data_IF_501524476344
#
_entry.id   IF_501524476344
#
_cell.length_a   1.000
_cell.length_b   1.000
_cell.length_c   1.000
_cell.angle_alpha   90.00
_cell.angle_beta   90.00
_cell.angle_gamma   90.00
#
_symmetry.space_group_name_H-M   'P 1'
#
loop_
_entity.id
_entity.type
_entity.pdbx_description
1 polymer ?
#
# COMPACT_ATOMS: atom_id res chain seq x y z
N UNK A 1 -16.80 -14.30 35.12
CA UNK A 1 -18.70 -14.80 35.33
C UNK A 1 -19.56 -14.31 34.38
N UNK A 2 -19.93 -15.61 33.80
CA UNK A 2 -20.96 -15.03 32.71
C UNK A 2 -22.37 -14.77 33.27
N UNK A 3 -22.43 -13.46 33.41
CA UNK A 3 -23.80 -12.92 33.83
C UNK A 3 -23.81 -11.71 32.76
N UNK A 4 -23.90 -12.45 31.52
CA UNK A 4 -24.11 -12.02 30.67
C UNK A 4 -25.76 -11.70 29.92
N UNK A 5 -27.12 -11.51 30.64
CA UNK A 5 -28.31 -11.87 29.94
C UNK A 5 -28.03 -11.30 28.37
N UNK A 6 -27.27 -10.74 27.93
CA UNK A 6 -27.49 -10.33 26.16
C UNK A 6 -26.29 -10.54 25.90
N UNK A 7 -26.26 -11.22 24.22
CA UNK A 7 -25.11 -11.48 23.74
C UNK A 7 -25.28 -9.85 22.54
N UNK A 8 -24.24 -9.30 22.33
CA UNK A 8 -23.99 -8.18 21.30
C UNK A 8 -23.98 -9.05 19.78
N UNK A 9 -24.34 -8.49 18.80
CA UNK A 9 -24.37 -9.23 17.39
C UNK A 9 -23.71 -8.78 16.29
N UNK A 10 -23.42 -8.69 15.47
CA UNK A 10 -21.99 -8.35 15.09
C UNK A 10 -23.30 -7.51 14.03
N UNK A 11 -22.95 -6.06 13.55
CA UNK A 11 -23.24 -5.08 12.74
C UNK A 11 -24.10 -5.53 11.56
N UNK A 12 -24.03 -6.89 10.51
CA UNK A 12 -23.75 -7.15 10.01
C UNK A 12 -25.14 -8.23 9.96
N UNK A 13 -25.53 -8.67 10.61
CA UNK A 13 -26.74 -9.47 11.52
C UNK A 13 -28.17 -8.78 11.50
N UNK A 14 -27.70 -7.72 11.68
CA UNK A 14 -28.25 -6.25 11.68
C UNK A 14 -28.98 -5.91 10.17
N UNK A 15 -28.55 -6.47 9.19
CA UNK A 15 -29.03 -6.15 7.77
C UNK A 15 -30.20 -7.29 7.54
N UNK A 16 -30.16 -8.62 8.37
CA UNK A 16 -31.01 -9.39 8.10
C UNK A 16 -31.73 -9.50 8.67
N UNK A 17 -31.64 -8.89 10.12
CA UNK A 17 -33.06 -8.20 11.53
C UNK A 17 -32.78 -7.12 11.34
N UNK A 18 -33.53 -6.32 11.05
CA UNK A 18 -33.57 -4.96 11.08
C UNK A 18 -34.68 -4.86 11.90
N UNK A 19 -34.37 -4.12 12.68
CA UNK A 19 -34.84 -3.24 14.19
C UNK A 19 -34.64 -1.71 14.84
N UNK A 20 -35.79 -0.95 14.69
CA UNK A 20 -35.74 0.32 15.20
C UNK A 20 -35.30 0.62 16.26
N UNK A 21 -35.75 -0.29 17.07
CA UNK A 21 -35.36 0.13 18.88
C UNK A 21 -35.81 -1.30 19.24
N UNK A 22 -36.67 -1.85 19.34
CA UNK A 22 -36.89 -3.84 19.83
C UNK A 22 -37.58 -4.55 18.86
N UNK A 23 -37.61 -5.79 18.87
CA UNK A 23 -38.48 -6.70 17.60
C UNK A 23 -38.13 -7.90 18.71
N UNK A 24 -39.28 -8.77 19.38
CA UNK A 24 -39.05 -9.97 19.44
C UNK A 24 -38.85 -11.05 18.29
N UNK A 25 -38.12 -11.99 18.73
CA UNK A 25 -37.03 -12.91 17.53
C UNK A 25 -37.55 -14.28 18.32
N UNK A 26 -37.93 -15.40 17.29
CA UNK A 26 -37.73 -16.57 17.82
C UNK A 26 -36.50 -17.28 17.50
N UNK A 27 -36.03 -17.80 18.78
CA UNK A 27 -34.48 -18.26 18.85
C UNK A 27 -35.41 -20.07 18.95
N UNK A 28 -34.28 -20.53 18.02
CA UNK A 28 -34.41 -22.29 18.59
C UNK A 28 -33.22 -22.65 18.47
N UNK A 29 -33.20 -23.54 19.99
CA UNK A 29 -31.90 -24.37 20.20
C UNK A 29 -32.29 -25.54 20.25
N UNK A 30 -31.43 -26.39 20.51
CA UNK A 30 -31.55 -28.10 20.85
C UNK A 30 -32.60 -28.86 20.75
N UNK A 31 -33.30 -28.17 19.45
CA UNK A 31 -34.87 -28.66 19.18
C UNK A 31 -35.95 -27.83 20.26
N UNK A 32 -35.77 -27.02 21.03
CA UNK A 32 -36.70 -26.53 21.50
C UNK A 32 -36.63 -24.68 20.67
N UNK A 33 -37.70 -23.94 21.43
CA UNK A 33 -37.81 -22.56 20.81
C UNK A 33 -38.00 -21.79 22.03
N UNK A 34 -37.79 -20.63 21.94
CA UNK A 34 -37.76 -19.70 22.84
C UNK A 34 -38.08 -18.30 22.24
N UNK A 35 -39.15 -17.58 22.31
CA UNK A 35 -39.16 -15.91 21.81
C UNK A 35 -38.36 -15.22 23.36
N UNK A 36 -37.07 -14.73 22.14
CA UNK A 36 -36.44 -13.61 22.60
C UNK A 36 -35.84 -12.46 22.37
N UNK A 37 -35.82 -11.51 23.00
CA UNK A 37 -35.86 -9.57 22.33
C UNK A 37 -34.33 -9.47 21.83
N UNK A 38 -34.70 -8.89 20.27
CA UNK A 38 -33.43 -8.04 19.70
C UNK A 38 -33.67 -6.87 19.88
N UNK A 39 -32.59 -6.50 21.25
CA UNK A 39 -32.44 -4.72 21.32
C UNK A 39 -31.74 -3.95 20.63
N UNK A 40 -31.84 -2.69 19.66
CA UNK A 40 -30.71 -1.99 18.96
C UNK A 40 -30.70 -0.60 20.07
N UNK A 41 -29.51 -0.91 20.24
CA UNK A 41 -28.66 0.61 21.09
C UNK A 41 -28.56 1.44 20.34
N UNK A 42 -29.84 2.62 19.96
CA UNK A 42 -29.26 3.60 18.99
C UNK A 42 -28.48 4.43 19.74
N UNK A 43 -28.01 4.66 20.97
CA UNK A 43 -26.59 5.01 21.24
C UNK A 43 -25.41 4.80 20.42
N UNK A 44 -25.35 3.26 21.09
CA UNK A 44 -23.95 2.79 20.53
C UNK A 44 -24.07 1.53 19.42
N UNK A 45 -25.35 2.02 18.59
CA UNK A 45 -25.21 1.60 17.09
C UNK A 45 -25.02 -0.13 17.15
N UNK A 46 -25.43 -0.85 18.33
CA UNK A 46 -25.14 -2.58 18.03
C UNK A 46 -26.93 -2.79 18.82
N UNK A 47 -26.85 -3.63 18.60
CA UNK A 47 -28.01 -5.01 18.19
C UNK A 47 -27.79 -6.22 19.27
N UNK A 48 -28.53 -6.01 20.59
CA UNK A 48 -28.36 -6.91 21.51
C UNK A 48 -29.25 -8.14 21.35
N UNK A 49 -28.82 -9.62 21.50
CA UNK A 49 -29.72 -10.83 21.49
C UNK A 49 -30.09 -10.93 23.25
N UNK A 50 -31.19 -10.94 23.59
CA UNK A 50 -31.22 -11.00 25.02
C UNK A 50 -31.74 -12.19 25.45
N UNK A 51 -31.20 -12.35 26.07
CA UNK A 51 -31.81 -13.89 26.88
C UNK A 51 -32.49 -14.18 27.50
N UNK A 52 -33.27 -15.03 27.59
CA UNK A 52 -34.25 -15.66 28.69
C UNK A 52 -34.31 -16.04 29.26
N UNK A 53 -34.92 -16.69 30.10
CA UNK A 53 -34.53 -18.03 31.01
C UNK A 53 -34.29 -19.03 30.96
N UNK A 54 -34.71 -19.37 30.22
CA UNK A 54 -34.93 -21.21 29.64
C UNK A 54 -33.40 -21.18 28.28
N UNK A 55 -33.05 -20.09 27.31
CA UNK A 55 -32.22 -20.01 26.22
C UNK A 55 -30.81 -19.67 27.47
N UNK A 56 -31.05 -18.82 28.47
CA UNK A 56 -29.38 -18.34 29.17
C UNK A 56 -29.55 -18.80 30.06
N UNK A 57 -30.40 -20.21 30.88
CA UNK A 57 -29.81 -21.07 31.38
C UNK A 57 -29.33 -22.19 30.78
N UNK A 58 -29.84 -22.49 29.32
CA UNK A 58 -29.13 -23.62 28.36
C UNK A 58 -27.96 -23.16 27.93
N UNK A 59 -27.41 -21.51 27.38
CA UNK A 59 -26.34 -21.12 27.04
C UNK A 59 -25.34 -21.15 27.99
N UNK A 60 -25.46 -21.22 29.70
CA UNK A 60 -24.35 -21.44 30.48
C UNK A 60 -23.87 -22.81 30.94
N UNK A 61 -24.90 -23.63 30.66
CA UNK A 61 -24.49 -25.22 30.83
C UNK A 61 -23.94 -25.48 29.91
N UNK A 62 -24.38 -24.99 28.51
CA UNK A 62 -24.07 -25.55 27.16
C UNK A 62 -22.43 -25.36 26.86
N UNK A 63 -21.76 -23.93 26.99
CA UNK A 63 -20.68 -22.94 26.29
C UNK A 63 -19.43 -22.89 27.62
N UNK A 64 -18.85 -23.24 27.11
CA UNK A 64 -17.45 -22.61 27.98
C UNK A 64 -16.60 -21.23 27.42
N UNK A 65 -15.92 -20.58 28.03
CA UNK A 65 -15.03 -19.46 27.59
C UNK A 65 -14.80 -20.32 26.64
N UNK A 66 -14.27 -20.21 25.22
CA UNK A 66 -13.70 -20.30 23.95
C UNK A 66 -14.45 -20.95 22.95
N UNK A 67 -15.60 -21.76 23.52
CA UNK A 67 -16.12 -22.41 22.53
C UNK A 67 -17.23 -21.80 21.56
N UNK A 68 -17.57 -22.39 20.61
CA UNK A 68 -18.07 -21.79 18.94
C UNK A 68 -19.45 -22.61 19.35
N UNK A 69 -20.25 -21.04 18.55
CA UNK A 69 -21.54 -21.84 18.01
C UNK A 69 -21.84 -20.97 16.62
N UNK A 70 -23.00 -21.33 16.29
CA UNK A 70 -23.53 -20.58 14.62
C UNK A 70 -24.40 -20.31 14.84
N UNK A 71 -25.22 -19.06 15.10
CA UNK A 71 -26.48 -18.19 14.57
C UNK A 71 -26.43 -18.48 13.11
N UNK A 72 -27.71 -19.56 13.00
CA UNK A 72 -28.83 -19.06 11.61
C UNK A 72 -29.57 -18.73 11.65
N UNK A 73 -29.79 -17.55 10.84
CA UNK A 73 -31.24 -17.17 10.13
C UNK A 73 -31.87 -17.76 9.29
N UNK A 74 -33.38 -18.27 9.77
CA UNK A 74 -34.28 -18.74 8.64
C UNK A 74 -35.47 -17.73 8.41
N UNK A 75 -35.32 -17.35 7.32
CA UNK A 75 -36.45 -17.10 5.96
C UNK A 75 -36.12 -15.74 6.23
N UNK A 76 -34.62 -15.42 6.01
CA UNK A 76 -33.82 -14.29 5.47
C UNK A 76 -34.83 -13.36 4.37
N UNK A 77 -35.14 -14.39 3.34
CA UNK A 77 -36.29 -13.28 2.22
C UNK A 77 -37.14 -12.26 2.88
N UNK A 78 -37.65 -12.71 4.03
CA UNK A 78 -39.10 -11.91 4.77
C UNK A 78 -37.89 -11.34 6.10
N UNK A 79 -37.72 -10.69 6.19
CA UNK A 79 -37.26 -9.80 7.66
C UNK A 79 -38.26 -9.81 8.23
N UNK A 80 -39.30 -10.04 8.53
CA UNK A 80 -40.54 -9.35 9.27
C UNK A 80 -40.82 -11.06 9.84
N UNK A 81 -40.81 -11.97 9.77
CA UNK A 81 -40.91 -13.66 10.12
C UNK A 81 -39.57 -14.35 10.23
N UNK A 82 -38.08 -13.41 9.89
CA UNK A 82 -37.00 -14.31 10.05
C UNK A 82 -36.94 -14.84 11.53
N UNK A 83 -36.55 -15.86 11.90
CA UNK A 83 -35.99 -16.83 12.92
C UNK A 83 -34.55 -16.87 13.46
N UNK A 84 -34.24 -16.86 14.70
CA UNK A 84 -32.88 -17.38 14.82
C UNK A 84 -32.75 -18.58 14.95
N UNK A 85 -31.93 -19.23 14.82
CA UNK A 85 -31.36 -21.08 15.33
C UNK A 85 -30.19 -20.64 15.75
N UNK A 86 -29.50 -21.31 17.26
CA UNK A 86 -28.10 -21.29 17.28
C UNK A 86 -27.97 -23.05 17.73
N UNK A 87 -26.61 -23.38 17.16
CA UNK A 87 -26.32 -24.38 16.80
C UNK A 87 -25.06 -24.39 17.54
N UNK A 88 -24.66 -25.22 17.94
CA UNK A 88 -23.30 -25.43 19.14
C UNK A 88 -22.23 -25.78 18.13
N UNK A 89 -21.00 -25.51 17.90
CA UNK A 89 -19.87 -26.17 17.02
C UNK A 89 -19.25 -26.88 18.00
N UNK A 90 -18.90 -26.39 19.20
CA UNK A 90 -18.42 -27.14 20.29
C UNK A 90 -18.92 -26.65 21.46
N UNK A 91 -19.16 -27.52 22.28
CA UNK A 91 -19.81 -27.33 23.64
C UNK A 91 -19.02 -28.34 24.68
N UNK A 92 -18.30 -27.87 25.92
CA UNK A 92 -17.73 -28.01 26.61
C UNK A 92 -16.48 -28.58 26.23
N UNK A 93 -16.16 -27.93 24.97
CA UNK A 93 -14.71 -28.31 24.62
C UNK A 93 -14.89 -29.78 23.68
N UNK A 94 -15.74 -30.41 23.54
CA UNK A 94 -16.53 -31.51 22.51
C UNK A 94 -17.21 -31.00 20.91
N UNK A 95 -16.29 -31.10 19.72
CA UNK A 95 -16.87 -30.86 19.00
C UNK A 95 -18.20 -31.78 19.21
N UNK A 96 -19.71 -30.99 18.59
CA UNK A 96 -20.59 -31.88 18.71
C UNK A 96 -21.48 -32.35 16.68
N UNK A 97 -21.57 -33.67 16.77
CA UNK A 97 -21.92 -34.51 15.07
C UNK A 97 -22.86 -33.40 14.45
N UNK A 98 -22.83 -33.24 13.12
CA UNK A 98 -23.55 -32.17 11.99
C UNK A 98 -24.59 -33.13 11.98
N UNK A 99 -25.90 -32.77 11.22
CA UNK A 99 -26.95 -33.56 10.54
C UNK A 99 -26.65 -32.24 8.91
N UNK A 100 -25.63 -33.15 7.88
CA UNK A 100 -25.00 -32.99 6.81
C UNK A 100 -26.36 -32.05 5.85
N UNK A 101 -26.76 -30.92 5.99
CA UNK A 101 -28.32 -30.03 4.98
C UNK A 101 -27.88 -28.94 5.27
N UNK A 102 -26.97 -28.02 5.39
CA UNK A 102 -26.77 -26.65 4.30
C UNK A 102 -24.89 -26.49 4.63
N UNK A 103 -24.49 -26.44 3.58
CA UNK A 103 -22.85 -25.64 3.42
C UNK A 103 -23.26 -24.47 4.49
N UNK A 104 -22.09 -24.85 5.09
CA UNK A 104 -21.85 -23.36 6.31
C UNK A 104 -21.93 -22.28 5.13
N UNK A 105 -22.79 -21.08 5.61
CA UNK A 105 -22.58 -19.51 5.02
C UNK A 105 -21.38 -18.95 5.34
N UNK A 106 -20.30 -19.82 4.47
CA UNK A 106 -19.42 -18.77 5.08
C UNK A 106 -19.68 -17.33 4.50
N UNK A 107 -20.37 -16.29 5.60
CA UNK A 107 -20.76 -15.22 4.95
C UNK A 107 -19.26 -14.51 4.79
N UNK A 108 -18.74 -14.05 3.74
CA UNK A 108 -17.32 -13.44 3.48
C UNK A 108 -18.21 -11.91 3.90
N UNK A 109 -17.71 -11.40 4.90
CA UNK A 109 -17.82 -9.99 5.17
C UNK A 109 -17.44 -8.71 4.00
N UNK A 110 -18.30 -8.49 2.90
CA UNK A 110 -17.87 -7.49 2.48
C UNK A 110 -17.67 -6.01 3.00
N UNK A 111 -16.36 -6.61 3.62
CA UNK A 111 -15.70 -5.01 4.23
C UNK A 111 -15.36 -4.59 3.30
N UNK A 112 -15.64 -3.15 3.41
CA UNK A 112 -15.27 -1.90 2.47
C UNK A 112 -13.56 -2.16 2.38
N UNK A 113 -12.68 -2.70 1.59
CA UNK A 113 -11.59 -2.65 1.50
C UNK A 113 -10.53 -1.87 1.23
N UNK A 114 -11.39 -0.96 1.17
CA UNK A 114 -10.53 0.65 0.64
C UNK A 114 -11.04 1.15 1.85
N UNK A 115 -10.16 2.25 2.44
CA UNK A 115 -10.73 3.33 3.66
C UNK A 115 -9.92 4.64 3.19
N UNK A 116 -10.68 5.89 3.16
CA UNK A 116 -10.04 7.37 3.03
C UNK A 116 -9.85 8.18 4.06
N UNK A 117 -8.77 8.08 4.72
CA UNK A 117 -8.10 9.32 6.10
C UNK A 117 -7.79 10.22 5.74
N UNK A 118 -8.48 11.39 5.78
CA UNK A 118 -8.50 12.80 5.27
C UNK A 118 -7.49 13.08 6.20
N UNK A 119 -5.94 13.42 6.54
CA UNK A 119 -5.04 13.80 7.02
C UNK A 119 -5.60 14.80 7.74
N UNK A 120 -5.69 15.59 9.23
CA UNK A 120 -5.70 17.20 9.43
C UNK A 120 -4.67 17.80 10.05
N UNK A 121 -4.71 19.13 9.89
CA UNK A 121 -3.28 19.79 10.28
C UNK A 121 -2.91 19.82 11.97
N UNK A 122 -4.22 19.21 12.52
CA UNK A 122 -4.08 18.95 14.25
C UNK A 122 -3.73 17.88 14.28
N UNK A 123 -3.11 17.50 13.53
CA UNK A 123 -2.29 15.45 13.86
C UNK A 123 -1.10 16.23 14.09
N UNK A 124 -0.99 15.76 15.90
CA UNK A 124 0.35 15.92 16.16
C UNK A 124 0.75 14.38 17.09
N UNK A 125 0.11 13.57 17.15
CA UNK A 125 0.54 11.79 18.05
C UNK A 125 -0.36 11.05 17.04
N UNK A 126 -0.82 9.60 17.54
CA UNK A 126 -0.76 8.12 17.00
C UNK A 126 -1.76 8.60 17.10
N UNK A 127 -2.82 8.99 18.26
CA UNK A 127 -4.05 9.07 18.73
C UNK A 127 -4.92 9.24 17.33
N UNK A 128 -4.44 10.53 16.90
CA UNK A 128 -5.21 10.54 15.62
C UNK A 128 -5.67 9.44 14.81
N UNK A 129 -4.59 8.60 14.57
CA UNK A 129 -4.73 7.50 13.92
C UNK A 129 -5.37 6.48 14.62
N UNK A 130 -4.93 6.40 15.53
CA UNK A 130 -5.04 4.95 16.20
C UNK A 130 -5.92 5.18 17.53
N UNK A 131 -6.45 6.28 17.97
CA UNK A 131 -7.53 5.91 18.87
C UNK A 131 -6.82 5.88 20.09
N UNK A 132 -7.46 6.52 21.51
CA UNK A 132 -7.03 6.10 22.69
C UNK A 132 -8.11 5.78 23.72
N UNK A 133 -7.74 5.07 24.53
CA UNK A 133 -8.43 4.68 25.93
C UNK A 133 -8.70 5.36 26.73
N UNK A 134 -10.15 6.01 26.93
CA UNK A 134 -10.54 7.03 27.72
C UNK A 134 -10.66 5.97 28.93
N UNK A 135 -9.81 6.23 30.35
CA UNK A 135 -9.93 6.42 31.56
C UNK A 135 -11.40 6.70 32.64
N UNK A 136 -11.52 7.80 32.10
CA UNK A 136 -13.17 7.96 32.62
C UNK A 136 -14.24 7.11 32.18
N UNK A 137 -14.49 6.63 30.98
CA UNK A 137 -15.52 5.94 30.90
C UNK A 137 -14.92 4.41 30.75
N UNK A 138 -13.92 4.16 30.40
CA UNK A 138 -12.85 2.80 30.67
C UNK A 138 -13.31 1.95 29.44
N UNK A 139 -12.87 2.94 28.38
CA UNK A 139 -13.71 2.59 27.00
C UNK A 139 -12.57 3.28 25.85
N UNK A 140 -12.02 2.11 24.75
CA UNK A 140 -11.48 2.61 24.08
C UNK A 140 -11.83 3.31 22.97
N UNK A 141 -11.61 4.55 22.26
CA UNK A 141 -12.35 5.42 21.41
C UNK A 141 -11.62 4.87 19.80
N UNK A 142 -12.01 4.40 18.82
CA UNK A 142 -11.42 3.99 17.89
C UNK A 142 -11.72 4.72 16.83
N UNK A 143 -10.33 5.01 16.14
CA UNK A 143 -10.43 5.83 14.33
C UNK A 143 -11.34 4.88 13.69
N UNK A 144 -11.61 5.57 12.29
CA UNK A 144 -12.08 4.62 11.30
C UNK A 144 -10.34 3.68 10.58
N UNK A 145 -9.48 4.13 10.71
CA UNK A 145 -8.16 3.29 10.67
C UNK A 145 -7.93 2.62 11.42
N UNK A 146 -8.32 2.73 12.99
CA UNK A 146 -8.44 1.06 14.08
C UNK A 146 -8.93 -0.01 13.45
N UNK A 147 -10.19 0.54 13.57
CA UNK A 147 -11.32 -0.38 12.60
C UNK A 147 -11.32 -1.45 11.66
N UNK A 148 -10.79 -0.23 10.34
CA UNK A 148 -9.90 -0.84 9.22
C UNK A 148 -8.96 -2.05 9.43
N UNK A 149 -7.85 -1.51 10.27
CA UNK A 149 -7.17 -2.27 10.75
C UNK A 149 -7.46 -4.06 11.36
N UNK A 150 -8.59 -4.14 12.48
CA UNK A 150 -9.00 -5.09 12.85
C UNK A 150 -9.92 -5.64 11.58
N UNK A 151 -10.74 -4.88 11.01
CA UNK A 151 -11.05 -5.60 9.89
C UNK A 151 -10.27 -6.87 8.79
N UNK A 152 -9.08 -5.84 8.69
CA UNK A 152 -7.85 -6.31 7.45
C UNK A 152 -7.48 -7.41 8.33
N UNK A 153 -6.79 -7.51 10.30
CA UNK A 153 -6.48 -8.91 10.44
C UNK A 153 -7.59 -9.98 10.58
N UNK A 154 -8.53 -9.36 11.04
CA UNK A 154 -9.61 -11.04 10.73
C UNK A 154 -9.79 -11.13 9.97
N UNK A 155 -9.83 -10.75 8.48
CA UNK A 155 -9.73 -11.63 7.20
C UNK A 155 -8.52 -12.28 6.86
N UNK A 156 -7.34 -12.03 7.41
CA UNK A 156 -6.24 -12.89 7.67
C UNK A 156 -6.38 -14.17 8.03
N UNK A 157 -6.75 -14.33 9.42
CA UNK A 157 -6.96 -15.11 10.07
C UNK A 157 -8.17 -15.88 9.40
N UNK A 158 -9.42 -15.29 8.61
CA UNK A 158 -10.63 -15.81 8.58
C UNK A 158 -10.14 -16.83 7.29
N UNK A 159 -8.81 -16.33 6.10
CA UNK A 159 -8.24 -16.83 4.84
C UNK A 159 -7.55 -17.88 5.40
N UNK A 160 -6.43 -17.97 6.36
CA UNK A 160 -5.22 -18.70 6.68
C UNK A 160 -6.55 -20.10 7.42
N UNK A 161 -7.28 -19.91 8.53
CA UNK A 161 -8.47 -21.03 8.60
C UNK A 161 -9.51 -21.40 7.56
N UNK A 162 -9.64 -21.05 6.38
CA UNK A 162 -10.00 -21.88 5.03
C UNK A 162 -9.05 -22.21 3.89
N UNK A 163 -7.82 -22.00 4.31
CA UNK A 163 -6.68 -22.54 3.38
C UNK A 163 -6.84 -21.72 2.24
N UNK A 164 -6.90 -20.59 2.46
CA UNK A 164 -7.17 -19.89 1.13
C UNK A 164 -5.89 -18.01 1.45
N UNK A 165 -5.92 -17.20 0.84
CA UNK A 165 -5.55 -16.08 0.68
C UNK A 165 -6.08 -14.89 1.21
N UNK A 166 -5.42 -14.59 1.55
CA UNK A 166 -6.61 -12.87 2.45
C UNK A 166 -6.24 -11.69 1.25
N UNK A 167 -7.53 -11.41 1.39
CA UNK A 167 -8.10 -9.65 0.23
C UNK A 167 -7.26 -8.90 0.66
N UNK A 168 -6.43 -8.16 -0.52
CA UNK A 168 -5.91 -6.99 -0.13
C UNK A 168 -6.87 -5.66 0.41
N UNK A 169 -6.45 -4.94 1.42
CA UNK A 169 -6.73 -3.71 1.92
C UNK A 169 -6.08 -2.58 2.10
N UNK A 170 -6.57 -1.19 1.27
CA UNK A 170 -6.24 -0.32 1.15
C UNK A 170 -6.39 0.70 1.89
N UNK A 171 -4.87 1.45 3.04
CA UNK A 171 -5.45 2.70 3.14
C UNK A 171 -4.76 3.89 2.66
N UNK A 172 -5.79 4.67 2.28
CA UNK A 172 -5.56 5.92 1.51
C UNK A 172 -5.44 7.48 2.47
N UNK A 173 -4.49 7.48 2.91
CA UNK A 173 -4.45 9.26 3.50
C UNK A 173 -4.03 9.88 2.47
N UNK A 174 -5.71 11.07 2.62
CA UNK A 174 -5.28 11.73 1.91
C UNK A 174 -4.47 13.53 2.29
N UNK A 175 -4.22 13.85 1.76
CA UNK A 175 -2.99 15.28 1.40
C UNK A 175 -2.02 14.88 2.48
N UNK A 176 -1.50 13.82 3.14
CA UNK A 176 -0.71 13.07 3.88
C UNK A 176 0.09 14.29 4.58
N UNK A 177 0.53 15.41 3.99
CA UNK A 177 1.54 16.33 4.16
C UNK A 177 1.06 17.62 4.84
N UNK A 178 -0.04 17.28 4.92
CA UNK A 178 -0.91 18.88 5.84
C UNK A 178 0.17 18.68 7.18
N UNK A 179 -0.08 18.04 7.92
CA UNK A 179 0.72 17.28 9.03
C UNK A 179 2.31 16.54 8.89
N UNK A 180 2.58 16.03 10.23
CA UNK A 180 3.99 16.00 10.29
C UNK A 180 4.08 14.50 10.62
N UNK A 181 3.63 14.17 9.19
CA UNK A 181 3.67 11.90 8.90
C UNK A 181 4.64 11.33 9.91
N UNK A 182 5.94 11.91 10.77
CA UNK A 182 6.87 11.27 11.65
C UNK A 182 6.47 11.58 12.88
N UNK A 183 4.78 12.14 12.83
CA UNK A 183 4.63 12.53 14.48
C UNK A 183 3.23 11.17 14.42
N UNK A 184 2.35 12.05 13.73
CA UNK A 184 1.39 10.69 14.06
C UNK A 184 1.29 9.51 13.31
N UNK A 185 2.46 8.91 12.63
CA UNK A 185 2.67 7.51 11.71
C UNK A 185 3.82 7.28 12.42
N UNK A 186 4.32 7.81 13.61
CA UNK A 186 5.57 6.97 14.56
C UNK A 186 5.61 5.81 14.71
N UNK A 187 4.69 5.27 15.17
CA UNK A 187 4.41 3.88 15.48
C UNK A 187 4.42 3.06 14.38
N UNK A 188 3.64 3.18 13.41
CA UNK A 188 3.77 2.35 11.88
C UNK A 188 4.56 2.60 11.87
N UNK A 189 5.68 3.49 11.49
CA UNK A 189 7.11 3.96 10.88
C UNK A 189 7.98 2.91 11.98
N UNK A 190 7.88 2.64 13.43
CA UNK A 190 8.68 1.56 13.96
C UNK A 190 8.29 0.43 14.04
N UNK A 191 6.79 0.11 13.61
CA UNK A 191 6.10 -1.77 13.49
C UNK A 191 6.74 -2.08 12.03
N UNK A 192 6.63 -0.98 11.19
CA UNK A 192 7.46 -1.40 9.62
C UNK A 192 9.07 -1.59 9.79
N UNK A 193 9.48 -0.94 11.08
CA UNK A 193 11.38 -1.65 10.90
C UNK A 193 11.14 -2.89 11.76
N UNK A 194 10.24 -2.86 12.69
CA UNK A 194 10.95 -3.93 13.56
C UNK A 194 9.75 -5.46 13.23
N UNK A 195 9.02 -4.89 12.84
CA UNK A 195 7.91 -5.92 12.50
C UNK A 195 6.87 -6.43 13.70
N UNK A 196 7.56 -5.25 14.68
CA UNK A 196 6.35 -5.31 16.43
C UNK A 196 5.23 -5.21 16.23
N UNK A 197 4.53 -5.74 17.04
CA UNK A 197 2.99 -5.47 17.34
C UNK A 197 3.17 -3.26 18.22
N UNK A 198 2.09 -2.58 18.02
CA UNK A 198 1.85 -1.42 18.31
C UNK A 198 1.11 -1.49 19.00
N UNK A 199 1.60 -0.94 20.28
CA UNK A 199 0.91 -1.06 21.64
C UNK A 199 -1.06 0.08 21.91
N UNK A 200 -1.21 -0.34 21.91
CA UNK A 200 -3.06 -0.02 21.94
C UNK A 200 -3.42 0.63 23.23
N UNK A 201 -3.15 -0.19 23.98
CA UNK A 201 -3.59 0.11 25.92
C UNK A 201 -3.42 -0.88 26.50
N UNK A 202 -2.89 -0.67 27.82
CA UNK A 202 -2.69 -1.57 28.86
C UNK A 202 -3.58 -2.01 30.31
N UNK A 203 -4.85 -2.15 29.59
CA UNK A 203 -5.71 -2.31 30.48
C UNK A 203 -5.78 -4.20 30.67
N UNK A 204 -5.34 -4.10 31.98
CA UNK A 204 -5.12 -5.82 32.70
C UNK A 204 -6.60 -6.51 32.56
N UNK A 205 -7.68 -5.85 32.91
CA UNK A 205 -8.98 -6.24 33.77
C UNK A 205 -9.61 -6.77 32.67
N UNK A 206 -9.52 -6.35 31.16
CA UNK A 206 -10.23 -7.54 30.02
C UNK A 206 -9.57 -7.99 28.99
N UNK A 207 -9.55 -9.00 28.69
CA UNK A 207 -9.03 -9.49 27.42
C UNK A 207 -8.95 -9.10 26.37
N UNK A 208 -9.57 -7.77 26.35
CA UNK A 208 -9.72 -6.82 24.51
C UNK A 208 -10.52 -5.41 25.40
N UNK A 209 -9.74 -4.09 25.44
CA UNK A 209 -10.55 -2.91 25.45
C UNK A 209 -11.96 -2.90 24.92
N UNK A 210 -13.01 -2.81 25.02
CA UNK A 210 -14.29 -2.56 24.80
C UNK A 210 -14.47 -1.43 23.81
N UNK A 211 -14.75 -0.81 22.85
CA UNK A 211 -15.76 0.39 22.25
C UNK A 211 -16.98 0.44 22.83
N UNK A 212 -17.48 1.62 22.85
CA UNK A 212 -18.75 2.10 23.12
C UNK A 212 -20.04 1.17 21.84
N UNK A 213 -19.14 0.91 21.30
CA UNK A 213 -19.43 -0.01 20.05
C UNK A 213 -19.59 -1.74 20.00
N UNK A 214 -19.24 -2.42 20.74
CA UNK A 214 -18.83 -3.19 21.93
C UNK A 214 -18.02 -4.23 20.91
N UNK A 215 -17.11 -3.83 19.96
CA UNK A 215 -15.39 -4.00 19.66
C UNK A 215 -14.64 -4.04 20.44
N UNK A 216 -14.29 -5.49 20.01
CA UNK A 216 -13.09 -5.99 21.28
C UNK A 216 -11.58 -4.66 20.21
N UNK A 217 -11.22 -4.41 21.47
CA UNK A 217 -9.52 -3.97 20.70
C UNK A 217 -8.61 -4.49 21.77
N UNK A 218 -7.57 -5.01 20.96
CA UNK A 218 -6.75 -5.58 21.12
C UNK A 218 -5.43 -4.84 22.12
N UNK A 219 -5.30 -5.45 23.33
CA UNK A 219 -3.44 -4.31 23.94
C UNK A 219 -2.44 -4.15 22.87
N UNK A 220 -2.66 -4.92 22.03
CA UNK A 220 -1.58 -4.76 20.75
C UNK A 220 -1.55 -5.23 19.75
N UNK A 221 -1.46 -4.71 18.62
CA UNK A 221 -2.05 -4.74 17.03
C UNK A 221 -0.76 -4.97 16.06
N UNK A 222 -0.42 -6.13 15.67
CA UNK A 222 0.40 -6.15 14.17
C UNK A 222 -0.57 -5.79 13.46
N UNK A 223 0.72 -5.10 12.11
CA UNK A 223 0.47 -4.22 11.31
C UNK A 223 -0.25 -5.71 10.18
N UNK A 224 -1.23 -5.77 9.80
CA UNK A 224 -1.81 -7.22 9.17
C UNK A 224 -1.23 -6.79 7.48
N UNK A 225 -0.81 -7.76 7.21
CA UNK A 225 0.45 -8.01 5.92
C UNK A 225 -0.40 -7.28 4.89
N UNK A 226 -1.81 -7.63 4.62
CA UNK A 226 -2.72 -7.86 3.87
C UNK A 226 -3.27 -5.69 3.60
N UNK A 227 -2.14 -5.28 4.48
CA UNK A 227 -3.38 -4.00 4.33
C UNK A 227 -1.92 -3.03 3.54
N UNK A 228 -2.08 -2.08 2.72
CA UNK A 228 -0.99 -0.94 1.75
C UNK A 228 -1.36 0.17 2.51
N UNK A 229 -0.55 0.63 2.51
CA UNK A 229 -0.58 2.38 2.74
C UNK A 229 -0.41 3.19 1.46
N UNK A 230 -1.15 4.18 1.34
CA UNK A 230 -1.04 5.14 -0.04
C UNK A 230 -1.42 6.45 0.40
N UNK A 231 -0.37 7.49 0.33
CA UNK A 231 -0.61 8.64 0.69
C UNK A 231 -0.44 9.94 -0.12
N UNK A 232 -1.28 10.51 -0.84
CA UNK A 232 -1.43 11.63 -1.39
C UNK A 232 -0.97 12.88 -0.92
N UNK A 233 -0.24 13.23 -1.85
CA UNK A 233 0.77 14.82 -1.02
C UNK A 233 0.59 15.60 -2.02
N UNK A 234 -0.05 16.80 -1.47
CA UNK A 234 0.15 17.96 -2.20
C UNK A 234 1.23 19.41 -2.42
N UNK A 235 1.87 18.90 -3.66
CA UNK A 235 2.89 19.35 -4.00
C UNK A 235 2.93 20.97 -3.25
N UNK A 236 1.59 21.72 -3.67
CA UNK A 236 1.73 23.13 -3.84
C UNK A 236 1.42 23.71 -2.15
N UNK A 237 1.37 24.86 -1.91
CA UNK A 237 1.90 25.97 -0.78
C UNK A 237 1.65 25.33 0.79
N UNK A 238 2.70 25.35 1.41
CA UNK A 238 3.32 25.59 3.15
C UNK A 238 2.68 24.17 3.55
N UNK A 239 3.62 23.20 3.10
CA UNK A 239 3.20 21.68 3.81
C UNK A 239 4.50 21.01 4.08
N UNK A 240 4.65 20.30 5.00
CA UNK A 240 5.74 19.78 5.61
C UNK A 240 5.86 18.83 4.84
N UNK A 241 7.73 18.89 4.60
CA UNK A 241 8.67 18.21 3.90
C UNK A 241 8.85 16.52 4.34
N UNK A 242 8.62 15.47 3.61
CA UNK A 242 9.21 14.15 4.52
C UNK A 242 10.13 13.97 4.58
N UNK A 243 10.00 13.58 6.10
CA UNK A 243 11.51 12.90 6.51
C UNK A 243 12.03 12.08 5.34
N UNK A 244 13.88 11.60 5.70
CA UNK A 244 14.08 10.33 4.90
C UNK A 244 13.75 9.63 5.50
N UNK A 245 13.39 9.67 6.85
CA UNK A 245 12.82 8.05 7.49
C UNK A 245 11.19 7.34 7.14
N UNK A 246 10.53 8.18 6.64
CA UNK A 246 8.97 8.49 5.70
C UNK A 246 9.72 8.01 4.47
N UNK A 247 10.22 8.97 3.75
CA UNK A 247 10.84 8.31 2.26
C UNK A 247 11.80 6.68 1.92
N UNK A 248 12.62 6.25 2.91
CA UNK A 248 12.58 5.38 2.96
C UNK A 248 11.78 3.94 3.40
N UNK A 249 10.62 4.17 3.37
CA UNK A 249 9.72 3.10 3.62
C UNK A 249 8.50 3.31 2.30
N UNK A 250 8.66 4.55 1.46
CA UNK A 250 7.49 4.31 0.74
C UNK A 250 8.18 4.65 -0.71
N UNK A 251 7.73 3.80 -1.92
CA UNK A 251 7.80 4.37 -3.39
C UNK A 251 6.97 5.40 -3.55
N UNK A 252 7.68 6.57 -3.98
CA UNK A 252 6.99 7.73 -4.37
C UNK A 252 6.86 8.22 -5.85
N UNK A 253 5.41 8.33 -5.78
CA UNK A 253 4.93 8.36 -7.50
C UNK A 253 4.67 9.62 -8.35
N UNK A 254 5.28 10.40 -8.76
CA UNK A 254 4.89 11.38 -9.13
C UNK A 254 4.05 11.45 -10.53
N UNK A 255 2.77 13.17 -10.18
CA UNK A 255 2.24 13.27 -11.57
C UNK A 255 2.33 14.61 -12.09
N UNK A 256 3.49 14.47 -13.09
CA UNK A 256 3.84 15.31 -13.49
C UNK A 256 3.34 16.11 -14.50
N UNK A 257 2.84 15.07 -15.84
CA UNK A 257 2.50 15.02 -17.00
C UNK A 257 1.04 15.27 -16.88
N UNK A 258 0.41 16.59 -17.24
CA UNK A 258 -1.08 17.11 -17.47
C UNK A 258 -1.16 16.76 -19.17
N UNK A 259 -1.81 15.08 -19.57
CA UNK A 259 -2.49 15.26 -20.71
C UNK A 259 -3.62 15.98 -21.24
N UNK A 260 -3.93 16.66 -21.34
CA UNK A 260 -5.07 17.47 -21.22
C UNK A 260 -6.11 17.17 -22.89
N UNK A 261 -4.96 16.76 -23.78
CA UNK A 261 -5.64 15.99 -25.36
C UNK A 261 -6.34 14.89 -24.82
N UNK A 262 -5.66 13.89 -23.75
CA UNK A 262 -6.74 12.89 -23.44
C UNK A 262 -7.32 13.48 -22.68
N UNK A 263 -7.91 14.08 -21.69
CA UNK A 263 -9.08 14.72 -20.89
C UNK A 263 -10.08 14.59 -21.59
N UNK A 264 -11.06 13.94 -21.12
CA UNK A 264 -12.44 13.40 -21.61
C UNK A 264 -12.97 12.51 -22.46
N UNK A 265 -11.40 12.05 -22.80
CA UNK A 265 -11.25 10.64 -23.75
C UNK A 265 -11.88 9.15 -22.86
N UNK A 266 -11.06 9.77 -21.51
CA UNK A 266 -11.08 8.55 -21.05
C UNK A 266 -12.60 8.40 -19.82
N UNK A 267 -13.75 9.16 -20.50
CA UNK A 267 -14.87 8.93 -19.89
C UNK A 267 -15.62 8.38 -20.88
N UNK A 268 -15.59 7.83 -21.68
CA UNK A 268 -16.20 7.42 -23.21
C UNK A 268 -16.64 6.12 -22.32
N UNK A 269 -17.65 5.97 -21.48
CA UNK A 269 -18.51 4.43 -21.69
C UNK A 269 -17.42 2.97 -21.82
N UNK A 270 -17.57 1.92 -20.36
CA UNK A 270 -17.43 0.91 -21.07
C UNK A 270 -17.67 -0.45 -22.06
N UNK A 271 -18.63 0.43 -22.91
CA UNK A 271 -19.30 -0.34 -23.78
C UNK A 271 -19.01 -0.70 -25.18
N UNK A 272 -17.44 -0.19 -25.26
CA UNK A 272 -16.83 -0.60 -26.49
C UNK A 272 -15.97 -1.43 -26.49
N UNK A 273 -15.78 -2.66 -26.49
CA UNK A 273 -15.06 -3.91 -25.68
C UNK A 273 -13.47 -3.85 -26.58
N UNK A 274 -12.85 -2.44 -26.76
CA UNK A 274 -11.28 -2.27 -27.07
C UNK A 274 -10.87 -2.67 -25.65
N UNK A 275 -10.56 -3.36 -25.16
CA UNK A 275 -9.12 -3.55 -23.61
C UNK A 275 -8.37 -2.97 -24.75
N UNK A 276 -7.40 -2.22 -24.04
CA UNK A 276 -6.24 -1.45 -25.15
C UNK A 276 -5.22 -3.24 -24.79
N UNK A 277 -4.36 -3.07 -26.44
CA UNK A 277 -3.99 -4.04 -26.81
C UNK A 277 -2.58 -4.21 -26.14
N UNK A 278 -2.31 -3.88 -25.01
CA UNK A 278 -1.58 -3.79 -23.91
C UNK A 278 -2.22 -3.81 -22.41
N UNK A 279 -3.34 -4.16 -22.04
CA UNK A 279 -3.49 -4.56 -20.62
C UNK A 279 -2.93 -5.18 -20.63
N UNK A 280 -1.42 -5.56 -19.43
CA UNK A 280 -0.91 -6.42 -19.07
C UNK A 280 -1.96 -6.88 -17.75
N UNK A 281 -3.16 -8.23 -17.61
CA UNK A 281 -3.64 -8.53 -16.65
C UNK A 281 -2.76 -9.22 -15.61
N UNK A 282 -2.40 -8.24 -14.74
CA UNK A 282 -1.68 -8.53 -13.12
C UNK A 282 -2.16 -9.65 -12.79
N UNK A 283 -1.62 -10.97 -13.07
CA UNK A 283 -2.73 -12.03 -12.65
C UNK A 283 -3.08 -12.63 -10.73
N UNK A 284 -1.78 -11.42 -10.45
CA UNK A 284 -1.46 -11.94 -8.78
C UNK A 284 -1.51 -10.37 -8.40
N UNK A 285 -2.19 -9.75 -7.18
CA UNK A 285 -2.08 -8.85 -6.60
C UNK A 285 -1.52 -9.46 -5.26
N UNK A 286 -1.02 -10.39 -5.35
CA UNK A 286 -0.55 -10.65 -3.88
C UNK A 286 0.88 -10.91 -3.93
N UNK A 287 1.71 -10.68 -3.50
CA UNK A 287 3.46 -10.70 -3.30
C UNK A 287 4.23 -11.96 -4.13
N UNK A 288 5.56 -12.42 -3.72
CA UNK A 288 5.91 -13.62 -4.55
C UNK A 288 5.23 -15.02 -4.11
N UNK A 289 4.48 -15.42 -5.23
CA UNK A 289 4.31 -16.90 -4.60
C UNK A 289 2.69 -16.51 -3.77
N UNK A 290 2.33 -15.53 -3.57
CA UNK A 290 0.54 -15.45 -3.15
C UNK A 290 0.54 -15.22 -1.63
N UNK A 291 2.07 -14.85 -1.13
CA UNK A 291 2.40 -14.76 0.32
C UNK A 291 2.37 -13.26 0.70
N UNK A 292 1.77 -12.51 1.70
CA UNK A 292 1.94 -11.48 2.09
C UNK A 292 3.36 -11.23 3.22
N UNK A 293 4.62 -11.17 2.99
CA UNK A 293 5.62 -11.23 3.51
C UNK A 293 6.34 -9.56 3.71
N UNK A 294 6.96 -8.95 4.13
CA UNK A 294 8.04 -8.15 4.17
C UNK A 294 8.98 -8.34 3.05
N UNK A 295 9.88 -7.43 2.28
CA UNK A 295 10.64 -7.24 1.31
C UNK A 295 12.19 -8.19 2.18
N UNK A 296 12.75 -8.96 1.65
CA UNK A 296 13.84 -9.49 2.60
C UNK A 296 14.96 -9.82 1.43
N UNK A 297 16.44 -10.46 1.96
CA UNK A 297 17.24 -11.19 1.56
C UNK A 297 16.89 -11.82 0.28
N UNK A 298 16.03 -12.52 0.23
CA UNK A 298 15.40 -14.11 -0.72
C UNK A 298 14.93 -12.97 -2.00
N UNK A 299 14.46 -11.71 -2.01
CA UNK A 299 13.93 -10.91 -3.12
C UNK A 299 15.51 -10.23 -3.74
N UNK A 300 16.29 -10.48 -3.18
CA UNK A 300 17.91 -9.72 -3.50
C UNK A 300 18.27 -10.78 -4.33
N UNK A 301 18.49 -11.74 -3.95
CA UNK A 301 18.41 -13.24 -4.58
C UNK A 301 18.14 -13.78 -5.79
N UNK A 302 17.05 -13.30 -5.68
CA UNK A 302 15.58 -13.58 -6.65
C UNK A 302 16.25 -12.27 -7.73
N UNK A 303 16.29 -11.52 -7.53
CA UNK A 303 16.57 -10.36 -8.55
C UNK A 303 18.22 -10.62 -9.23
N UNK A 304 18.46 -11.13 -8.04
CA UNK A 304 20.10 -11.17 -8.86
C UNK A 304 20.07 -12.62 -9.97
N UNK A 305 18.92 -13.08 -10.44
CA UNK A 305 19.46 -14.22 -11.57
C UNK A 305 18.40 -13.52 -12.35
N UNK A 306 17.65 -12.39 -12.37
CA UNK A 306 17.40 -11.39 -13.52
C UNK A 306 18.50 -11.07 -14.44
N UNK A 307 17.99 -11.65 -16.29
CA UNK A 307 18.60 -11.21 -16.87
C UNK A 307 20.51 -10.93 -16.50
N UNK A 308 20.87 -12.07 -16.30
CA UNK A 308 21.90 -12.30 -15.76
C UNK A 308 23.09 -11.93 -14.54
N UNK A 309 21.92 -10.93 -13.78
CA UNK A 309 22.37 -10.38 -13.02
C UNK A 309 22.96 -8.97 -13.21
N UNK A 310 22.53 -8.30 -14.25
CA UNK A 310 22.63 -7.23 -14.80
C UNK A 310 22.11 -6.30 -13.75
N UNK A 311 20.68 -6.14 -13.71
CA UNK A 311 20.14 -5.28 -12.82
C UNK A 311 20.58 -5.24 -11.23
N UNK A 312 20.88 -6.19 -10.76
CA UNK A 312 21.54 -6.08 -9.35
C UNK A 312 23.01 -5.56 -9.71
N UNK A 313 23.86 -5.62 -10.66
CA UNK A 313 24.97 -4.86 -11.06
C UNK A 313 24.97 -4.03 -10.50
N UNK A 314 23.93 -3.23 -11.61
CA UNK A 314 23.45 -1.87 -12.32
C UNK A 314 23.42 -0.90 -10.30
N UNK A 315 22.45 -1.59 -10.06
CA UNK A 315 22.05 -1.13 -8.58
C UNK A 315 23.18 -1.00 -7.72
N UNK A 316 24.39 -2.03 -7.67
CA UNK A 316 25.34 -1.90 -6.89
C UNK A 316 26.43 -0.90 -7.22
N UNK A 317 26.36 -0.68 -8.51
CA UNK A 317 27.28 0.37 -9.00
C UNK A 317 26.81 1.91 -8.44
N UNK A 318 25.31 2.03 -8.98
CA UNK A 318 24.93 3.27 -8.10
C UNK A 318 25.09 3.40 -6.65
N UNK A 319 24.45 2.73 -5.49
CA UNK A 319 24.72 2.48 -4.37
C UNK A 319 26.76 2.86 -4.39
N UNK A 320 27.39 2.30 -5.05
CA UNK A 320 29.06 2.77 -4.70
C UNK A 320 29.44 4.41 -5.62
N UNK A 321 28.65 4.65 -5.90
CA UNK A 321 28.71 5.80 -7.07
C UNK A 321 28.10 7.24 -5.63
N UNK A 322 26.88 6.47 -5.48
CA UNK A 322 26.92 7.63 -3.86
C UNK A 322 27.58 7.56 -2.74
N UNK A 323 27.87 6.00 -2.40
CA UNK A 323 28.89 5.99 -0.89
C UNK A 323 29.76 7.24 -0.91
N UNK A 324 30.76 7.89 -1.97
CA UNK A 324 31.82 8.76 -2.03
C UNK A 324 31.09 9.86 -1.36
N UNK A 325 29.84 9.99 -1.32
CA UNK A 325 28.93 11.17 -0.92
C UNK A 325 27.91 10.88 0.33
N UNK A 326 28.37 10.45 0.99
CA UNK A 326 27.48 9.94 2.04
C UNK A 326 26.09 9.50 1.56
N UNK A 327 25.69 9.62 0.55
CA UNK A 327 24.00 9.15 0.40
C UNK A 327 23.72 7.42 -0.63
N UNK A 328 24.46 7.20 0.02
CA UNK A 328 23.70 5.68 0.01
C UNK A 328 23.20 4.93 0.37
N UNK A 329 22.25 3.94 0.03
CA UNK A 329 21.05 3.22 0.59
C UNK A 329 21.36 2.38 1.35
N UNK A 330 20.62 1.77 2.10
CA UNK A 330 20.78 0.50 2.99
C UNK A 330 19.67 -0.69 2.57
N UNK A 331 19.93 -1.82 3.02
CA UNK A 331 19.98 -3.28 2.86
C UNK A 331 17.94 -2.99 2.42
N UNK A 332 17.10 -2.27 3.25
CA UNK A 332 15.88 -2.51 2.88
C UNK A 332 15.48 -2.01 1.58
N UNK A 333 15.97 -0.67 0.97
CA UNK A 333 16.04 0.01 -0.44
C UNK A 333 16.09 -0.84 -1.20
N UNK A 334 17.58 -1.51 -1.19
CA UNK A 334 17.94 -2.48 -2.08
C UNK A 334 17.13 -3.76 -2.56
N UNK A 335 16.73 -4.55 -1.30
CA UNK A 335 15.46 -5.27 -0.92
C UNK A 335 13.95 -5.00 -1.58
N UNK A 336 13.43 -3.69 -1.72
CA UNK A 336 12.62 -3.07 -2.21
C UNK A 336 12.62 -2.80 -3.70
N UNK A 337 13.12 -2.36 -3.85
CA UNK A 337 13.87 -2.38 -5.60
C UNK A 337 13.50 -3.68 -5.78
N UNK A 338 14.86 -4.65 -5.49
CA UNK A 338 14.77 -6.01 -6.04
C UNK A 338 13.35 -6.41 -6.28
N UNK A 339 12.40 -6.32 -4.73
CA UNK A 339 11.62 -7.21 -5.45
C UNK A 339 9.77 -6.43 -5.82
N UNK A 340 10.38 -5.12 -6.19
CA UNK A 340 9.82 -4.26 -7.25
C UNK A 340 9.77 -5.08 -8.02
N UNK A 341 11.24 -5.31 -8.88
CA UNK A 341 11.48 -5.54 -10.56
C UNK A 341 11.12 -7.24 -10.67
N UNK A 342 11.50 -7.80 -9.53
CA UNK A 342 10.84 -9.30 -9.44
C UNK A 342 9.55 -9.69 -9.96
N UNK A 343 8.82 -8.54 -9.01
CA UNK A 343 7.21 -8.84 -9.25
C UNK A 343 7.01 -7.88 -10.69
N UNK A 344 7.51 -7.60 -11.17
CA UNK A 344 7.03 -7.15 -12.67
C UNK A 344 7.91 -7.68 -13.50
N UNK A 345 8.67 -8.40 -13.23
CA UNK A 345 9.23 -9.16 -14.61
C UNK A 345 8.43 -10.71 -14.61
N UNK A 346 8.16 -11.02 -13.16
CA UNK A 346 7.13 -12.53 -13.34
C UNK A 346 5.85 -12.12 -14.22
N UNK A 347 5.14 -10.74 -13.21
CA UNK A 347 3.84 -10.77 -14.10
C UNK A 347 3.57 -10.16 -15.51
N UNK A 348 4.92 -9.84 -15.39
CA UNK A 348 5.21 -9.41 -17.52
C UNK A 348 5.32 -10.32 -18.43
N UNK A 349 5.88 -11.53 -17.90
CA UNK A 349 6.91 -12.49 -18.45
C UNK A 349 8.10 -12.24 -19.18
N UNK A 350 8.70 -10.99 -17.99
CA UNK A 350 10.26 -10.23 -18.11
C UNK A 350 9.95 -8.85 -19.23
N UNK A 351 8.54 -8.89 -19.75
CA UNK A 351 8.45 -7.61 -20.95
C UNK A 351 8.88 -6.44 -20.39
N UNK A 352 8.67 -5.96 -19.33
CA UNK A 352 8.76 -4.30 -18.45
C UNK A 352 9.84 -4.41 -17.69
N UNK A 353 11.08 -5.23 -17.30
CA UNK A 353 11.55 -5.56 -16.51
C UNK A 353 13.00 -4.45 -16.23
N UNK A 354 13.16 -3.80 -17.80
CA UNK A 354 13.87 -2.88 -17.91
C UNK A 354 13.84 -1.27 -17.25
N UNK A 355 12.24 -1.05 -17.96
CA UNK A 355 11.34 -0.23 -17.13
C UNK A 355 11.42 -0.10 -16.12
N UNK A 356 10.55 -1.25 -15.30
CA UNK A 356 10.85 -1.64 -13.98
C UNK A 356 11.65 -1.07 -12.83
N UNK A 357 12.33 -1.89 -13.61
CA UNK A 357 14.48 -0.95 -12.78
C UNK A 357 14.64 0.37 -12.86
N UNK A 358 14.16 0.85 -14.44
CA UNK A 358 14.43 2.15 -13.99
C UNK A 358 13.63 3.04 -13.50
N UNK A 359 12.27 2.78 -13.42
CA UNK A 359 11.05 3.14 -12.43
C UNK A 359 11.27 3.23 -10.78
N UNK A 360 11.70 2.16 -10.60
CA UNK A 360 12.33 1.79 -9.25
C UNK A 360 13.29 2.97 -8.70
N UNK A 361 14.44 2.68 -9.40
CA UNK A 361 15.33 3.51 -9.51
C UNK A 361 14.98 5.35 -8.83
N UNK A 362 14.01 5.78 -9.87
CA UNK A 362 13.53 7.29 -9.72
C UNK A 362 12.55 7.30 -8.27
N UNK A 363 11.73 6.31 -8.28
CA UNK A 363 10.45 6.50 -7.39
C UNK A 363 11.01 6.06 -5.72
N UNK A 364 12.46 5.33 -6.00
CA UNK A 364 12.90 5.41 -4.08
C UNK A 364 14.30 5.42 -3.84
N UNK A 365 15.22 6.12 -5.07
CA UNK A 365 16.60 6.66 -4.62
C UNK A 365 16.13 8.00 -4.81
N UNK A 366 16.10 8.74 -5.86
CA UNK A 366 15.85 9.99 -6.21
C UNK A 366 14.90 10.49 -5.28
N UNK A 367 14.39 10.46 -4.34
CA UNK A 367 13.41 11.02 -3.85
C UNK A 367 14.06 11.90 -2.72
N UNK A 368 15.13 10.82 -2.20
CA UNK A 368 16.21 11.52 -1.34
C UNK A 368 17.44 12.20 -1.67
N UNK A 369 16.86 12.81 -2.30
CA UNK A 369 17.93 13.98 -3.01
C UNK A 369 17.19 15.28 -2.56
N UNK A 370 16.92 16.03 -1.49
CA UNK A 370 16.97 17.34 -0.82
C UNK A 370 17.43 18.03 -0.70
N UNK A 371 17.59 19.45 -0.41
CA UNK A 371 18.46 20.25 -0.05
C UNK A 371 19.43 20.78 -0.71
N UNK A 372 20.26 21.49 -0.19
CA UNK A 372 21.06 22.87 -0.62
C UNK A 372 22.05 22.65 -1.50
N UNK A 373 22.32 23.53 -2.72
CA UNK A 373 23.30 22.68 -4.13
C UNK A 373 24.12 22.19 -3.93
N UNK A 374 24.74 23.01 -2.72
CA UNK A 374 26.14 22.02 -2.10
C UNK A 374 26.38 20.34 -2.03
N UNK A 375 25.39 20.48 -1.17
CA UNK A 375 24.73 18.63 -1.09
C UNK A 375 24.51 18.43 -1.61
N UNK A 376 23.55 18.35 -3.11
CA UNK A 376 23.21 17.81 -3.67
C UNK A 376 23.84 17.44 -5.26
N UNK A 377 23.94 18.07 -5.35
CA UNK A 377 24.69 18.80 -7.28
C UNK A 377 25.40 17.88 -7.39
N UNK A 378 26.58 17.68 -6.86
CA UNK A 378 27.60 16.70 -7.03
C UNK A 378 26.97 15.17 -7.52
N UNK A 379 26.09 14.69 -5.84
CA UNK A 379 25.39 13.12 -6.07
C UNK A 379 24.50 13.23 -7.28
N UNK A 380 24.25 13.94 -7.59
CA UNK A 380 22.92 14.09 -8.86
C UNK A 380 23.73 13.78 -10.04
N UNK A 381 24.89 14.42 -10.28
CA UNK A 381 25.56 14.11 -11.60
C UNK A 381 25.97 13.21 -11.46
N UNK A 382 26.45 12.15 -10.43
CA UNK A 382 26.75 10.98 -10.32
C UNK A 382 25.21 9.80 -10.98
N UNK A 383 24.34 10.10 -9.99
CA UNK A 383 23.25 9.75 -10.80
C UNK A 383 23.08 9.38 -12.35
N UNK A 384 22.91 10.52 -13.01
CA UNK A 384 23.22 11.41 -14.43
C UNK A 384 23.90 10.60 -14.96
N UNK A 385 25.23 10.48 -14.65
CA UNK A 385 26.15 9.99 -15.31
C UNK A 385 26.08 7.94 -15.56
N UNK A 386 25.26 8.10 -14.24
CA UNK A 386 25.54 6.40 -14.55
C UNK A 386 24.27 6.02 -15.08
N UNK A 387 22.88 7.13 -15.28
CA UNK A 387 21.84 6.66 -16.05
C UNK A 387 22.40 7.18 -18.12
N UNK A 388 23.10 7.77 -17.89
CA UNK A 388 23.69 7.82 -19.43
C UNK A 388 24.54 6.30 -19.74
N UNK A 389 25.62 6.28 -19.05
CA UNK A 389 26.83 5.28 -19.66
C UNK A 389 26.20 4.15 -18.71
N UNK A 390 25.70 3.72 -18.13
CA UNK A 390 25.13 2.64 -17.32
C UNK A 390 27.21 1.76 -17.14
N UNK A 391 26.50 0.26 -16.38
CA UNK A 391 27.62 0.06 -15.82
C UNK A 391 28.77 -0.54 -16.58
N UNK A 392 28.94 -0.04 -17.73
CA UNK A 392 30.18 -0.66 -18.33
C UNK A 392 30.40 0.52 -19.17
N UNK A 393 31.80 1.40 -18.95
CA UNK A 393 32.07 2.73 -19.89
C UNK A 393 33.42 3.55 -19.34
N UNK A 394 34.04 3.07 -19.22
CA UNK A 394 35.36 4.33 -19.54
C UNK A 394 35.22 5.15 -20.26
N UNK A 395 34.05 6.55 -20.26
CA UNK A 395 34.17 7.21 -20.77
C UNK A 395 34.92 8.13 -19.74
N UNK A 396 36.09 8.71 -20.21
CA UNK A 396 35.98 9.67 -19.03
C UNK A 396 35.82 11.05 -19.81
N UNK A 397 34.98 11.47 -20.67
CA UNK A 397 34.22 12.32 -20.73
C UNK A 397 32.59 12.54 -20.14
N UNK A 398 33.21 13.17 -18.62
CA UNK A 398 32.11 13.31 -18.06
C UNK A 398 30.97 14.31 -18.63
N UNK A 399 30.13 13.76 -19.57
CA UNK A 399 28.82 14.31 -19.60
C UNK A 399 28.58 15.54 -18.89
N UNK A 400 28.93 16.73 -19.61
CA UNK A 400 28.20 17.93 -18.63
C UNK A 400 27.14 18.10 -19.24
N UNK A 401 26.31 18.03 -18.14
CA UNK A 401 24.68 17.60 -17.99
C UNK A 401 23.97 19.20 -18.69
N UNK A 402 24.55 19.95 -18.35
CA UNK A 402 24.27 21.43 -19.50
C UNK A 402 24.30 21.04 -21.21
N UNK A 403 24.92 19.99 -21.81
CA UNK A 403 24.86 19.96 -22.67
C UNK A 403 23.77 18.94 -23.08
N UNK A 404 23.28 18.44 -22.65
CA UNK A 404 21.60 18.06 -22.61
C UNK A 404 20.77 18.67 -22.76
N UNK A 405 19.63 18.62 -23.76
CA UNK A 405 18.07 18.95 -23.44
C UNK A 405 17.28 17.55 -23.96
N UNK A 406 16.11 18.69 -22.90
CA UNK A 406 14.80 17.65 -22.75
C UNK A 406 14.11 18.05 -24.53
N UNK A 407 13.96 16.86 -25.41
CA UNK A 407 12.64 17.08 -26.21
C UNK A 407 11.28 17.15 -25.40
N UNK A 408 10.45 17.45 -26.74
CA UNK A 408 8.90 18.09 -25.91
C UNK A 408 8.38 16.70 -25.64
N UNK A 409 8.82 15.59 -24.52
CA UNK A 409 8.85 14.58 -23.76
C UNK A 409 9.88 13.55 -23.06
N UNK A 410 9.65 12.45 -23.31
CA UNK A 410 10.39 11.72 -21.69
C UNK A 410 11.97 11.33 -22.49
N UNK A 411 12.18 11.86 -23.65
CA UNK A 411 13.73 11.39 -24.18
C UNK A 411 14.70 12.72 -23.94
N UNK A 412 16.18 12.91 -23.64
CA UNK A 412 17.44 13.68 -23.85
C UNK A 412 18.19 13.31 -24.53
N UNK A 413 18.23 14.39 -25.67
CA UNK A 413 19.20 14.83 -26.84
C UNK A 413 20.35 15.51 -26.67
N UNK A 414 21.30 14.50 -26.90
CA UNK A 414 22.94 15.29 -26.94
C UNK A 414 23.05 16.93 -27.47
N UNK A 415 23.26 17.83 -27.39
CA UNK A 415 23.97 19.02 -28.06
C UNK A 415 25.33 18.67 -28.05
N UNK A 416 25.48 18.19 -29.46
CA UNK A 416 27.00 18.46 -29.89
C UNK A 416 27.09 19.81 -30.11
N UNK A 417 27.80 20.50 -29.50
CA UNK A 417 28.70 22.16 -29.68
C UNK A 417 29.61 21.55 -30.54
N UNK A 418 29.43 22.88 -31.64
CA UNK A 418 30.51 23.06 -32.42
C UNK A 418 31.62 23.34 -31.43
N UNK A 419 32.62 22.64 -31.89
CA UNK A 419 33.91 22.81 -31.37
C UNK A 419 34.70 24.11 -32.88
N UNK A 420 34.43 25.05 -32.65
CA UNK A 420 35.92 25.74 -33.38
C UNK A 420 37.10 25.19 -34.26
N UNK A 421 37.00 24.47 -35.60
CA UNK A 421 38.07 24.57 -36.01
C UNK A 421 38.05 25.74 -36.61
N UNK A 422 39.10 26.25 -36.22
CA UNK A 422 40.00 27.30 -36.99
C UNK A 422 40.55 26.51 -38.35
N UNK A 423 39.86 27.31 -39.51
CA UNK A 423 41.17 26.83 -40.81
C UNK A 423 40.48 28.06 -41.70
N UNK A 424 41.27 28.86 -41.55
CA UNK A 424 42.52 29.81 -42.95
C UNK A 424 41.93 29.58 -44.14
N UNK A 425 41.44 30.31 -45.07
CA UNK A 425 40.63 29.83 -45.78
C UNK A 425 41.94 29.68 -47.14
N UNK A 426 41.35 28.59 -48.14
CA UNK A 426 42.34 28.38 -49.13
C UNK A 426 41.03 28.12 -50.18
N UNK A 427 41.49 29.12 -51.82
CA UNK A 427 40.64 29.23 -52.87
C UNK A 427 41.28 28.23 -53.23
N UNK A 428 39.82 27.17 -54.18
CA UNK A 428 39.79 26.13 -54.83
C UNK A 428 38.73 25.89 -55.64
N UNK A 429 37.99 26.34 -56.63
CA UNK A 429 36.96 25.63 -57.53
C UNK A 429 36.75 24.16 -57.79
N UNK A 430 36.05 23.72 -57.58
CA UNK A 430 35.28 22.61 -58.58
C UNK A 430 34.20 22.20 -58.26
N UNK A 431 33.16 22.25 -59.36
CA UNK A 431 32.03 21.65 -58.61
C UNK A 431 32.10 19.72 -59.31
N UNK A 432 31.57 19.01 -58.39
CA UNK A 432 31.03 17.20 -58.53
C UNK A 432 29.75 17.20 -57.43
N UNK A 433 29.31 16.14 -57.97
CA UNK A 433 27.76 16.16 -57.62
C UNK A 433 27.93 15.00 -56.66
N UNK A 434 26.92 14.62 -55.69
CA UNK A 434 26.91 14.13 -54.76
C UNK A 434 26.95 12.16 -54.47
N UNK A 435 28.12 11.58 -54.43
CA UNK A 435 28.32 10.13 -54.46
C UNK A 435 27.18 9.91 -53.11
N UNK A 436 26.38 8.58 -52.98
CA UNK A 436 25.87 8.34 -51.98
C UNK A 436 26.47 6.59 -51.50
N UNK A 437 27.14 7.53 -50.42
CA UNK A 437 27.69 6.51 -49.55
C UNK A 437 29.15 7.18 -48.62
N UNK A 438 27.97 7.87 -47.63
CA UNK A 438 29.35 8.13 -46.56
C UNK A 438 28.02 8.08 -45.75
N UNK A 439 28.50 7.02 -44.19
CA UNK A 439 28.20 6.93 -42.99
C UNK A 439 27.25 8.14 -42.22
N UNK A 440 25.93 8.05 -42.35
CA UNK A 440 25.40 9.23 -41.92
C UNK A 440 25.88 9.36 -40.31
N UNK A 441 25.66 10.52 -39.48
CA UNK A 441 26.06 10.29 -38.50
C UNK A 441 25.26 10.36 -37.40
N UNK A 442 26.04 9.43 -35.93
CA UNK A 442 24.77 8.65 -35.34
C UNK A 442 24.60 9.88 -34.39
N UNK A 443 23.41 10.65 -34.68
CA UNK A 443 22.23 11.34 -34.07
C UNK A 443 21.43 10.48 -33.12
N UNK A 444 21.98 10.18 -32.01
CA UNK A 444 21.36 9.69 -30.73
C UNK A 444 22.27 9.23 -29.80
N UNK A 445 22.49 9.42 -29.27
CA UNK A 445 23.09 9.03 -27.38
C UNK A 445 21.81 8.67 -26.92
N UNK A 446 21.59 6.86 -26.95
CA UNK A 446 20.50 6.79 -25.95
C UNK A 446 21.08 6.65 -24.73
N UNK A 447 20.41 6.99 -24.14
CA UNK A 447 20.08 7.23 -22.53
C UNK A 447 20.12 5.27 -21.88
N UNK A 448 20.60 4.94 -21.53
CA UNK A 448 20.93 3.86 -20.76
C UNK A 448 19.41 3.58 -19.88
N UNK A 449 19.08 4.18 -18.63
CA UNK A 449 17.81 4.69 -17.85
C UNK A 449 17.34 5.81 -18.00
N UNK A 450 16.77 6.00 -18.88
CA UNK A 450 16.10 6.85 -19.45
C UNK A 450 15.06 7.77 -18.84
N UNK A 451 14.52 7.49 -17.45
CA UNK A 451 13.47 8.60 -16.19
C UNK A 451 14.60 8.62 -15.21
N UNK A 452 15.35 7.69 -14.97
CA UNK A 452 16.48 8.25 -13.97
C UNK A 452 17.22 9.07 -14.45
N UNK A 453 17.40 9.23 -15.61
CA UNK A 453 18.75 10.05 -16.54
C UNK A 453 17.97 11.74 -16.63
N UNK A 454 16.44 11.27 -16.87
CA UNK A 454 15.22 12.46 -17.07
C UNK A 454 15.38 13.10 -16.47
N UNK A 455 14.74 12.57 -14.97
CA UNK A 455 14.79 13.64 -13.33
C UNK A 455 15.81 13.62 -12.85
N UNK A 456 16.86 13.17 -12.85
CA UNK A 456 17.96 13.40 -12.25
C UNK A 456 18.56 14.86 -13.17
N UNK A 457 18.45 15.06 -14.50
CA UNK A 457 18.59 16.30 -15.17
C UNK A 457 17.71 17.65 -14.54
N UNK A 458 16.60 17.09 -14.66
CA UNK A 458 15.63 18.35 -14.32
C UNK A 458 16.20 18.87 -13.05
N UNK A 459 16.42 18.09 -11.90
CA UNK A 459 16.49 18.04 -10.56
C UNK A 459 17.88 19.39 -10.84
N UNK A 460 18.82 18.81 -11.59
CA UNK A 460 20.43 20.01 -11.72
C UNK A 460 19.63 20.54 -12.31
N UNK A 461 18.99 21.35 -13.70
CA UNK A 461 18.14 22.26 -14.02
C UNK A 461 17.54 23.01 -12.98
N UNK A 462 17.38 22.61 -12.05
CA UNK A 462 16.44 23.37 -11.30
C UNK A 462 17.53 23.93 -9.79
N UNK A 463 18.48 22.97 -9.36
CA UNK A 463 19.88 23.79 -8.50
C UNK A 463 20.04 25.30 -9.21
N UNK A 464 19.72 25.15 -10.15
CA UNK A 464 20.49 26.90 -11.20
C UNK A 464 20.25 27.74 -9.97
N UNK A 465 18.19 27.83 -9.45
CA UNK A 465 17.80 28.29 -8.33
C UNK A 465 18.21 28.12 -6.51
N UNK A 466 18.88 27.71 -6.74
CA UNK A 466 19.97 27.27 -5.62
C UNK A 466 19.50 26.63 -4.32
N UNK A 467 18.57 25.43 -5.02
CA UNK A 467 17.29 24.82 -4.40
C UNK A 467 16.85 23.86 -4.74
N UNK A 468 16.76 22.16 -4.50
CA UNK A 468 16.16 21.12 -4.84
C UNK A 468 15.39 20.21 -4.28
N UNK A 469 14.02 20.26 -4.21
CA UNK A 469 13.29 19.34 -3.56
C UNK A 469 12.96 18.17 -4.80
N UNK A 470 12.51 16.73 -4.44
CA UNK A 470 12.26 15.92 -5.44
C UNK A 470 10.20 16.36 -5.23
N UNK A 471 9.86 16.53 -4.46
CA UNK A 471 8.34 16.93 -4.65
C UNK A 471 8.41 18.46 -5.33
N UNK A 472 9.37 19.13 -5.36
CA UNK A 472 9.13 20.40 -6.68
C UNK A 472 9.17 20.17 -8.17
#
# INVERSE_FOLDING_TARGET
MLDQKSMVIPRRMRALLPVTASREVRLTFDGRHENIYLYFDSVRDVAHLMFRRVVGAWFRETFMIDDRFRLRIVGADDPDTAEIELVPLIAGGVPVAFPESSPPLTFIPDVARQALIAVRPDWTDNRSVLGYFNPLHQQYQPTVFLKFLLDARDEVERAERAGGQARPFFAIFDEMNLARVEHYFSDFLSALESGDAIDLHDDEETVDGGTDEGISIPRRLTIPPNVYFTGTVNVDETTHMFSPKVLDRAFVIEFDEVNLEAYGRMVADPGDGAVPDHVVALPQFTGIGGEFRSPDSSDWEAFGELDGGRYRQALIELHTALKKFHRHFGYRVANEIARFVVLADTQSDGLITADAFDIAVVAKVLPKFHGTRRDVEEPLKAVFQWAIDGSSGTRTDRHDDRNWVADSGTHLSFRAGQTSRSSTPATGTEAETPDATAPRPDTGSATRYARTAMKAWRMLRRLDGGFTSFME
#
